data_IF_298629129794
#
_entry.id   IF_298629129794
#
_cell.length_a   1.000
_cell.length_b   1.000
_cell.length_c   1.000
_cell.angle_alpha   90.00
_cell.angle_beta   90.00
_cell.angle_gamma   90.00
#
_symmetry.space_group_name_H-M   'P 1'
#
loop_
_entity.id
_entity.type
_entity.pdbx_description
1 polymer ?
#
# COMPACT_ATOMS: atom_id res chain seq x y z
N UNK A 1 -12.08 7.73 -8.26
CA UNK A 1 -11.79 7.73 -9.49
C UNK A 1 -12.77 8.95 -10.70
N UNK A 2 -11.71 9.64 -10.69
CA UNK A 2 -11.66 10.52 -11.04
C UNK A 2 -10.82 10.96 -12.50
N UNK A 3 -9.43 10.23 -12.73
CA UNK A 3 -8.78 9.99 -13.59
C UNK A 3 -9.49 10.31 -15.42
N UNK A 4 -10.00 9.36 -15.48
CA UNK A 4 -10.78 8.98 -17.24
C UNK A 4 -11.89 10.64 -17.23
N UNK A 5 -12.25 11.06 -16.23
CA UNK A 5 -13.15 11.84 -16.84
C UNK A 5 -13.03 13.25 -17.00
N UNK A 6 -11.44 13.91 -16.11
CA UNK A 6 -11.00 15.07 -16.52
C UNK A 6 -10.30 14.86 -17.46
N UNK A 7 -9.94 14.27 -18.02
CA UNK A 7 -8.98 14.10 -19.37
C UNK A 7 -9.91 14.56 -21.02
N UNK A 8 -11.44 14.64 -20.61
CA UNK A 8 -12.56 14.36 -21.85
C UNK A 8 -12.91 15.81 -21.92
N UNK A 9 -12.73 16.61 -20.15
CA UNK A 9 -13.86 17.66 -20.80
C UNK A 9 -13.03 18.77 -21.41
N UNK A 10 -11.75 19.03 -21.28
CA UNK A 10 -11.44 20.56 -22.09
C UNK A 10 -11.34 21.46 -21.28
N UNK A 11 -11.79 21.26 -19.94
CA UNK A 11 -12.06 22.45 -18.57
C UNK A 11 -10.55 22.57 -18.46
N UNK A 12 -9.64 21.89 -18.49
CA UNK A 12 -8.02 22.19 -18.13
C UNK A 12 -7.58 22.99 -18.46
N UNK A 13 -7.85 23.88 -19.95
CA UNK A 13 -6.85 24.62 -20.26
C UNK A 13 -6.38 26.04 -19.61
N UNK A 14 -7.37 26.82 -18.33
CA UNK A 14 -6.85 27.97 -18.02
C UNK A 14 -6.43 27.29 -16.93
N UNK A 15 -6.17 26.37 -16.15
CA UNK A 15 -4.96 26.14 -15.47
C UNK A 15 -4.00 25.49 -15.46
N UNK A 16 -3.64 24.88 -16.65
CA UNK A 16 -2.40 24.95 -17.49
C UNK A 16 -1.31 26.31 -17.81
N UNK A 17 -2.31 27.28 -17.71
CA UNK A 17 -1.44 28.63 -17.61
C UNK A 17 -0.50 29.12 -16.17
N UNK A 18 -0.75 28.50 -15.27
CA UNK A 18 0.60 28.48 -13.99
C UNK A 18 1.39 26.84 -14.83
N UNK A 19 2.61 27.02 -14.42
CA UNK A 19 3.16 25.83 -14.81
C UNK A 19 3.83 25.42 -13.32
N UNK A 20 2.59 24.18 -12.77
CA UNK A 20 2.63 23.71 -12.07
C UNK A 20 3.61 22.40 -12.21
N UNK A 21 4.68 22.47 -10.53
CA UNK A 21 5.42 21.49 -10.66
C UNK A 21 5.20 20.15 -11.33
N UNK A 22 5.30 18.96 -12.26
CA UNK A 22 4.39 17.63 -12.42
C UNK A 22 5.03 17.08 -11.03
N UNK A 23 6.03 17.27 -10.13
CA UNK A 23 6.44 16.98 -8.76
C UNK A 23 5.12 17.29 -7.98
N UNK A 24 4.86 18.66 -7.93
CA UNK A 24 3.64 18.87 -7.08
C UNK A 24 2.70 18.62 -7.21
N UNK A 25 1.89 17.66 -8.11
CA UNK A 25 1.46 17.58 -8.72
C UNK A 25 0.72 15.85 -8.28
N UNK A 26 2.17 15.09 -8.35
CA UNK A 26 1.68 13.62 -7.91
C UNK A 26 1.89 13.81 -6.46
N UNK A 27 2.23 14.32 -5.80
CA UNK A 27 2.72 14.85 -4.31
C UNK A 27 1.33 15.06 -4.05
N UNK A 28 0.73 16.50 -4.29
CA UNK A 28 -0.24 16.98 -3.57
C UNK A 28 -1.55 15.69 -3.53
N UNK A 29 -1.64 14.86 -4.80
CA UNK A 29 -2.68 13.85 -5.03
C UNK A 29 -2.43 12.47 -3.99
N UNK A 30 -1.47 12.47 -4.03
CA UNK A 30 -0.91 11.29 -2.82
C UNK A 30 -1.08 11.13 -1.56
N UNK A 31 -0.31 12.59 -1.18
CA UNK A 31 -1.04 13.26 0.07
C UNK A 31 -2.15 13.59 0.29
N UNK A 32 -3.25 13.46 -0.38
CA UNK A 32 -5.02 13.87 -0.52
C UNK A 32 -5.12 11.41 -0.14
N UNK A 33 -4.70 11.38 -1.08
CA UNK A 33 -4.77 9.69 -0.60
C UNK A 33 -4.67 9.24 0.35
N UNK A 34 -3.05 9.79 1.07
CA UNK A 34 -2.73 9.16 2.24
C UNK A 34 -3.35 9.50 3.15
N UNK A 35 -3.93 11.09 3.44
CA UNK A 35 -5.13 11.55 4.43
C UNK A 35 -6.64 10.93 4.61
N UNK A 36 -7.42 10.62 3.03
CA UNK A 36 -7.86 9.72 3.12
C UNK A 36 -8.35 8.36 4.10
N UNK A 37 -7.00 7.54 3.54
CA UNK A 37 -6.63 6.35 4.16
C UNK A 37 -6.63 6.18 5.58
N UNK A 38 -5.97 7.56 5.83
CA UNK A 38 -5.57 7.71 7.40
C UNK A 38 -6.93 7.92 8.01
N UNK A 39 -7.76 8.68 7.43
CA UNK A 39 -9.01 9.05 8.30
C UNK A 39 -9.81 8.07 8.17
N UNK A 40 -10.11 7.42 7.09
CA UNK A 40 -11.02 5.73 7.53
C UNK A 40 -10.19 4.68 8.44
N UNK A 41 -9.25 4.69 8.28
CA UNK A 41 -8.57 3.44 9.60
C UNK A 41 -8.86 4.20 11.05
N UNK A 42 -8.48 5.59 10.56
CA UNK A 42 -8.78 6.17 12.00
C UNK A 42 -10.45 5.83 12.40
N UNK A 43 -11.48 6.07 11.70
CA UNK A 43 -12.59 5.07 11.92
C UNK A 43 -12.76 4.02 12.19
N UNK A 44 -12.81 3.24 11.34
CA UNK A 44 -12.17 1.67 11.40
C UNK A 44 -12.12 1.67 13.33
N UNK A 45 -10.73 1.95 12.86
CA UNK A 45 -9.74 1.54 14.28
C UNK A 45 -11.14 1.99 15.80
N UNK A 46 -11.34 3.09 15.75
CA UNK A 46 -12.27 3.63 16.71
C UNK A 46 -13.33 2.91 16.94
N UNK A 47 -14.27 2.79 15.63
CA UNK A 47 -15.36 1.54 15.81
C UNK A 47 -15.26 0.34 16.56
N UNK A 48 -13.74 -0.28 16.00
CA UNK A 48 -13.30 -1.84 16.53
C UNK A 48 -13.06 -1.29 17.78
N UNK A 49 -12.66 -0.53 18.37
CA UNK A 49 -12.19 -0.37 19.53
C UNK A 49 -13.56 -0.22 20.76
N UNK A 50 -14.48 0.61 20.35
CA UNK A 50 -15.80 0.39 20.86
C UNK A 50 -16.66 -0.46 21.06
N UNK A 51 -16.31 -1.94 19.95
CA UNK A 51 -17.20 -2.71 19.35
C UNK A 51 -16.90 -4.07 20.14
N UNK A 52 -15.52 -3.79 20.86
CA UNK A 52 -14.56 -4.93 21.53
C UNK A 52 -14.72 -4.25 22.67
N UNK A 53 -14.90 -2.98 23.33
CA UNK A 53 -14.90 -2.89 24.43
C UNK A 53 -16.42 -3.16 25.34
N UNK A 54 -17.67 -2.90 24.16
CA UNK A 54 -18.35 -3.42 24.56
C UNK A 54 -19.00 -4.65 24.81
N UNK A 55 -17.68 -5.46 24.29
CA UNK A 55 -17.96 -6.86 24.07
C UNK A 55 -17.02 -7.54 25.73
N UNK A 56 -15.84 -6.89 25.59
CA UNK A 56 -14.94 -7.57 26.73
C UNK A 56 -14.60 -6.91 27.73
N UNK A 57 -15.28 -5.62 28.02
CA UNK A 57 -15.54 -4.58 29.20
C UNK A 57 -14.14 -4.02 29.72
N UNK A 58 -13.33 -4.67 28.52
CA UNK A 58 -11.28 -4.06 29.03
C UNK A 58 -11.35 -2.72 27.61
N UNK A 59 -10.27 -1.95 27.66
CA UNK A 59 -9.55 -1.10 26.49
C UNK A 59 -8.28 -1.59 26.44
N UNK A 60 -8.35 -2.50 25.19
CA UNK A 60 -7.31 -3.04 24.76
C UNK A 60 -6.40 -1.84 23.36
N UNK A 61 -5.16 -1.16 23.94
CA UNK A 61 -4.38 -0.23 23.14
C UNK A 61 -3.92 -0.80 22.41
N UNK A 62 -3.53 -1.89 22.45
CA UNK A 62 -2.91 -3.04 21.40
C UNK A 62 -3.83 -3.51 20.11
N UNK A 63 -4.91 -2.85 19.84
CA UNK A 63 -5.62 -3.04 18.88
C UNK A 63 -5.54 -2.12 17.84
N UNK A 64 -5.09 -0.33 18.24
CA UNK A 64 -4.57 0.53 17.89
C UNK A 64 -3.34 0.49 16.93
N UNK A 65 -2.76 -0.46 17.69
CA UNK A 65 -0.58 -0.83 16.43
C UNK A 65 -1.04 -2.01 15.55
N UNK A 66 -1.87 -2.93 15.46
CA UNK A 66 -3.02 -3.42 14.23
C UNK A 66 -3.44 -2.89 12.96
N UNK A 67 -4.28 -1.14 13.33
CA UNK A 67 -4.74 -0.53 12.44
C UNK A 67 -3.70 0.42 11.58
N UNK A 68 -2.46 1.01 12.81
CA UNK A 68 -2.00 1.52 12.41
C UNK A 68 -0.93 0.38 11.00
N UNK A 69 -0.78 -0.56 11.49
CA UNK A 69 0.07 -1.59 11.00
C UNK A 69 -0.76 -1.78 9.06
N UNK A 70 -2.27 -1.59 9.54
CA UNK A 70 -2.82 -2.05 8.27
C UNK A 70 -2.96 -0.82 7.34
N UNK A 71 -3.12 0.05 8.20
CA UNK A 71 -2.85 1.70 7.16
C UNK A 71 -1.73 1.68 6.37
N UNK A 72 -0.34 1.07 7.10
CA UNK A 72 0.79 1.44 6.38
C UNK A 72 0.83 0.47 4.80
N UNK A 73 0.59 -0.76 5.57
CA UNK A 73 0.41 -1.61 4.53
C UNK A 73 -0.40 -0.97 3.13
N UNK A 74 -1.72 -0.75 3.67
CA UNK A 74 -2.62 0.08 2.69
C UNK A 74 -1.67 1.26 1.64
N UNK A 75 -1.01 2.15 2.69
CA UNK A 75 -0.34 3.07 1.61
C UNK A 75 0.84 2.48 0.87
N UNK A 76 1.49 1.45 1.02
CA UNK A 76 2.16 1.19 0.32
C UNK A 76 1.76 0.93 -1.07
N UNK A 77 0.38 0.17 -1.12
CA UNK A 77 0.23 -0.44 -2.23
C UNK A 77 -0.82 0.68 -2.77
N UNK A 78 -1.43 1.89 -2.24
CA UNK A 78 -1.60 2.79 -3.04
C UNK A 78 -1.03 3.87 -3.69
N UNK A 79 0.60 3.98 -3.23
CA UNK A 79 1.72 4.09 -3.71
C UNK A 79 1.85 3.84 -5.46
N UNK A 80 1.77 2.18 -5.33
CA UNK A 80 1.73 1.51 -6.58
C UNK A 80 0.55 1.81 -7.53
N UNK A 81 0.08 1.97 -6.92
CA UNK A 81 -1.15 2.17 -7.59
C UNK A 81 -1.42 3.91 -8.30
N UNK A 82 -1.39 4.31 -7.44
CA UNK A 82 -0.66 6.36 -7.88
C UNK A 82 -0.24 6.08 -9.10
N UNK A 83 1.36 5.25 -8.57
CA UNK A 83 2.52 5.50 -9.69
C UNK A 83 2.09 5.07 -11.20
N UNK A 84 1.34 3.52 -11.11
CA UNK A 84 0.90 2.78 -12.19
C UNK A 84 -0.43 3.64 -13.14
N UNK A 85 -1.47 4.35 -11.99
CA UNK A 85 -2.34 5.33 -12.52
C UNK A 85 -1.73 6.91 -13.47
N UNK A 86 -0.39 6.62 -13.56
CA UNK A 86 0.71 7.56 -14.33
C UNK A 86 0.72 7.60 -15.20
N UNK A 87 0.75 5.88 -16.23
CA UNK A 87 0.83 5.34 -17.02
C UNK A 87 -0.28 5.07 -17.83
N UNK A 88 -0.89 3.65 -16.88
CA UNK A 88 -1.96 3.53 -17.42
C UNK A 88 -3.55 3.95 -17.41
N UNK A 89 -4.48 2.85 -17.77
CA UNK A 89 -6.13 3.61 -17.31
C UNK A 89 -6.34 3.12 -15.74
N UNK A 90 -7.45 3.58 -15.57
CA UNK A 90 -7.67 3.87 -13.86
C UNK A 90 -7.69 1.85 -13.69
N UNK A 91 -8.35 1.27 -14.13
CA UNK A 91 -8.73 -0.19 -14.58
C UNK A 91 -7.24 -0.90 -14.17
N UNK A 92 -6.41 -0.72 -15.03
CA UNK A 92 -5.23 -1.29 -14.93
C UNK A 92 -4.10 -0.69 -13.59
N UNK A 93 -4.80 0.32 -13.10
CA UNK A 93 -4.08 0.67 -12.01
C UNK A 93 -4.57 0.03 -10.77
N UNK A 94 -6.22 -0.02 -10.57
CA UNK A 94 -7.03 -0.89 -9.81
C UNK A 94 -6.79 -2.49 -9.80
N UNK A 95 -5.69 -3.08 -10.84
CA UNK A 95 -5.36 -4.37 -11.20
C UNK A 95 -4.20 -4.49 -10.50
N UNK A 96 -3.63 -4.02 -10.68
CA UNK A 96 -1.86 -3.82 -10.35
C UNK A 96 -2.07 -3.35 -8.95
N UNK A 97 -3.06 -3.15 -7.95
CA UNK A 97 -2.80 -2.65 -6.63
C UNK A 97 -3.19 -3.40 -6.02
N UNK A 98 -4.63 -4.73 -6.39
CA UNK A 98 -4.67 -6.01 -5.98
C UNK A 98 -3.38 -7.08 -6.44
N UNK A 99 -3.13 -6.84 -7.19
CA UNK A 99 -2.02 -7.95 -7.41
C UNK A 99 -1.23 -7.52 -6.31
N UNK A 100 -0.56 -6.20 -6.27
CA UNK A 100 0.66 -6.09 -5.21
C UNK A 100 0.08 -6.57 -3.91
N UNK A 101 -1.56 -6.52 -3.55
CA UNK A 101 -1.86 -6.42 -2.26
C UNK A 101 -1.53 -8.16 -1.98
N UNK A 102 -2.34 -9.01 -2.83
CA UNK A 102 -2.51 -10.50 -2.61
C UNK A 102 -1.10 -11.21 -2.72
N UNK A 103 0.37 -10.58 -3.80
CA UNK A 103 1.28 -11.66 -3.62
C UNK A 103 2.26 -10.62 -2.78
N UNK A 104 1.89 -9.26 -2.08
CA UNK A 104 2.87 -9.22 -0.88
C UNK A 104 2.16 -9.65 0.40
N UNK A 105 0.77 -9.86 0.08
CA UNK A 105 0.25 -10.07 1.58
C UNK A 105 0.99 -11.95 1.80
N UNK A 106 1.17 -12.83 0.85
CA UNK A 106 1.36 -13.78 0.90
C UNK A 106 2.29 -14.27 1.94
N UNK A 107 2.46 -15.27 3.06
CA UNK A 107 3.46 -15.14 3.72
C UNK A 107 4.87 -16.17 3.51
N UNK A 108 6.33 -15.70 3.59
CA UNK A 108 7.47 -15.79 2.83
C UNK A 108 7.26 -17.75 3.30
N UNK A 109 6.98 -18.03 4.44
CA UNK A 109 6.61 -19.56 4.53
C UNK A 109 6.02 -19.97 3.40
N UNK A 110 4.37 -19.48 3.13
CA UNK A 110 3.49 -20.37 2.39
C UNK A 110 4.02 -20.72 0.74
N UNK A 111 4.87 -19.26 0.29
CA UNK A 111 5.74 -19.39 -1.04
C UNK A 111 7.07 -20.77 -0.53
N UNK A 112 7.69 -20.76 0.08
CA UNK A 112 8.54 -21.83 0.46
C UNK A 112 8.15 -23.18 0.79
N UNK A 113 6.82 -23.37 1.58
CA UNK A 113 6.03 -24.46 1.35
C UNK A 113 5.47 -25.30 -0.10
N UNK A 114 4.91 -24.37 -0.52
CA UNK A 114 4.48 -24.72 -1.63
C UNK A 114 5.14 -24.54 -3.25
N UNK A 115 6.42 -23.98 -3.19
CA UNK A 115 7.66 -24.06 -4.22
C UNK A 115 8.71 -24.92 -4.29
N UNK A 116 9.26 -24.86 -2.75
CA UNK A 116 10.36 -25.55 -2.71
C UNK A 116 10.38 -27.14 -2.19
N UNK A 117 8.95 -27.72 -2.14
CA UNK A 117 8.80 -28.94 -1.48
C UNK A 117 8.26 -29.64 -2.47
N UNK A 118 7.30 -28.85 -3.31
CA UNK A 118 6.77 -29.43 -4.80
C UNK A 118 7.44 -29.67 -5.85
N UNK A 119 8.27 -30.41 -5.93
CA UNK A 119 9.66 -30.44 -7.39
C UNK A 119 8.77 -31.09 -8.59
N UNK A 120 7.74 -29.76 -9.23
CA UNK A 120 7.46 -29.76 -10.42
C UNK A 120 7.80 -28.66 -11.25
N UNK A 121 8.26 -27.23 -10.73
CA UNK A 121 8.41 -26.27 -12.14
C UNK A 121 9.70 -25.45 -11.07
N UNK A 122 11.05 -25.63 -11.65
CA UNK A 122 11.90 -24.78 -11.11
C UNK A 122 11.61 -23.60 -11.55
N UNK A 123 10.84 -23.37 -12.89
CA UNK A 123 10.51 -21.90 -13.60
C UNK A 123 9.78 -21.29 -12.27
N UNK A 124 8.63 -21.76 -12.24
CA UNK A 124 7.87 -21.42 -11.10
C UNK A 124 8.43 -20.82 -9.79
N UNK A 125 9.39 -21.95 -9.45
CA UNK A 125 10.11 -21.20 -7.92
C UNK A 125 10.98 -20.28 -8.49
N UNK A 126 11.43 -19.92 -9.28
CA UNK A 126 12.37 -18.85 -10.12
C UNK A 126 11.89 -17.49 -10.17
N UNK A 127 10.79 -17.74 -10.88
CA UNK A 127 9.80 -16.77 -10.84
C UNK A 127 9.22 -16.06 -9.48
N UNK A 128 8.33 -16.72 -8.91
CA UNK A 128 7.68 -16.28 -7.24
C UNK A 128 9.33 -15.68 -6.57
N UNK A 129 10.26 -15.90 -6.64
CA UNK A 129 11.66 -15.48 -5.86
C UNK A 129 11.77 -14.48 -6.24
N UNK A 130 12.02 -14.38 -7.49
CA UNK A 130 12.18 -12.85 -8.63
C UNK A 130 11.21 -11.78 -7.99
N UNK A 131 9.69 -12.48 -7.79
CA UNK A 131 8.84 -11.12 -7.60
C UNK A 131 8.79 -10.83 -6.25
N UNK A 132 8.86 -11.81 -5.38
CA UNK A 132 9.21 -11.61 -3.91
C UNK A 132 10.38 -10.46 -3.59
N UNK A 133 11.89 -10.44 -4.39
CA UNK A 133 12.40 -9.94 -4.44
C UNK A 133 12.47 -8.05 -4.76
N UNK A 134 11.00 -8.67 -6.05
CA UNK A 134 10.79 -6.73 -6.36
C UNK A 134 9.65 -6.41 -5.64
N UNK A 135 8.43 -7.01 -5.43
CA UNK A 135 7.44 -6.46 -4.38
C UNK A 135 7.86 -6.55 -2.92
N UNK A 136 7.62 -5.54 -2.69
CA UNK A 136 6.86 -5.35 -0.76
C UNK A 136 6.64 -6.38 -0.10
N UNK A 137 7.32 -6.98 0.42
CA UNK A 137 6.56 -8.27 2.00
C UNK A 137 5.86 -7.10 2.29
N UNK A 138 4.67 -7.06 2.02
CA UNK A 138 3.06 -6.75 2.91
C UNK A 138 3.08 -7.80 4.21
N UNK A 139 3.39 -9.33 4.45
CA UNK A 139 3.16 -10.16 5.62
C UNK A 139 3.69 -9.80 6.80
N UNK A 140 4.54 -8.73 6.99
CA UNK A 140 5.43 -7.99 7.64
C UNK A 140 4.04 -7.10 8.81
N UNK A 141 2.86 -6.32 8.03
CA UNK A 141 2.13 -6.07 8.43
C UNK A 141 1.15 -6.70 8.60
N UNK A 142 1.16 -7.89 8.97
CA UNK A 142 -0.02 -8.56 9.28
C UNK A 142 0.38 -9.03 11.22
N UNK A 143 0.49 -7.93 11.83
CA UNK A 143 0.25 -7.56 13.08
C UNK A 143 -0.72 -8.11 14.31
N UNK A 144 -1.76 -7.92 13.15
CA UNK A 144 -3.53 -8.77 13.50
C UNK A 144 -3.24 -10.30 14.46
N UNK A 145 -2.49 -11.09 13.98
CA UNK A 145 -2.07 -12.91 14.14
C UNK A 145 -1.92 -12.25 15.68
N UNK A 146 -0.39 -12.04 15.73
CA UNK A 146 0.09 -11.74 16.98
C UNK A 146 0.03 -10.99 18.32
N UNK A 147 -1.04 -10.08 18.01
CA UNK A 147 -1.74 -9.38 19.21
C UNK A 147 -2.84 -10.08 19.32
N UNK A 148 -3.88 -10.78 18.39
CA UNK A 148 -4.73 -11.92 19.52
C UNK A 148 -4.38 -12.59 19.98
N UNK A 149 -3.48 -13.30 19.09
CA UNK A 149 -2.88 -14.15 20.32
C UNK A 149 -1.75 -13.79 21.50
N UNK A 150 -1.97 -12.39 22.11
CA UNK A 150 -1.01 -12.11 22.77
C UNK A 150 0.59 -12.14 22.98
N UNK A 151 1.13 -12.45 21.59
CA UNK A 151 2.35 -13.21 21.70
C UNK A 151 3.30 -11.19 21.98
N UNK A 152 4.13 -11.31 22.60
CA UNK A 152 5.34 -10.54 22.94
C UNK A 152 5.89 -9.55 21.71
N UNK A 153 5.27 -8.35 21.34
CA UNK A 153 6.19 -7.75 20.09
C UNK A 153 7.05 -6.81 20.64
N UNK A 154 8.16 -6.07 19.48
CA UNK A 154 9.41 -5.60 20.47
C UNK A 154 8.60 -4.04 20.20
N UNK A 155 8.54 -3.05 20.61
CA UNK A 155 7.97 -1.76 19.82
C UNK A 155 9.33 -1.23 18.85
N UNK A 156 10.31 -1.67 18.68
CA UNK A 156 11.59 -1.43 17.86
C UNK A 156 10.88 -2.08 16.27
N UNK A 157 10.18 -3.29 15.89
CA UNK A 157 9.53 -3.33 15.05
C UNK A 157 8.29 -2.39 14.58
N UNK A 158 7.79 -1.79 15.43
CA UNK A 158 6.90 -0.42 14.61
C UNK A 158 7.68 0.47 13.87
N UNK A 159 8.94 1.17 14.74
CA UNK A 159 9.85 1.97 13.44
C UNK A 159 10.33 1.34 12.78
N UNK A 160 10.72 0.41 12.45
CA UNK A 160 11.16 -0.76 11.06
C UNK A 160 10.33 -1.05 10.08
N UNK A 161 8.79 -1.24 10.53
CA UNK A 161 7.33 -1.07 9.72
C UNK A 161 7.87 0.41 8.78
N UNK A 162 7.54 1.05 9.84
CA UNK A 162 7.40 2.35 9.44
C UNK A 162 8.22 2.95 8.08
N UNK A 163 9.67 2.66 8.91
CA UNK A 163 10.67 3.28 7.69
C UNK A 163 10.77 2.30 6.36
N UNK A 164 10.15 1.02 6.65
CA UNK A 164 9.90 0.21 5.28
C UNK A 164 8.96 1.21 4.79
N UNK A 165 8.01 1.00 5.05
CA UNK A 165 6.28 1.72 3.97
C UNK A 165 7.03 3.06 3.81
N UNK A 166 7.77 4.13 4.50
CA UNK A 166 8.18 5.05 3.73
C UNK A 166 9.40 4.85 2.56
N UNK A 167 10.13 4.13 2.42
CA UNK A 167 10.96 3.43 1.84
C UNK A 167 10.49 3.36 0.48
N UNK A 168 9.39 2.00 0.44
CA UNK A 168 8.97 2.15 -0.35
C UNK A 168 7.62 3.30 -1.19
N UNK A 169 7.23 3.78 -0.57
CA UNK A 169 6.21 4.80 -1.00
C UNK A 169 7.13 5.94 -1.78
N UNK A 170 8.10 6.21 -0.91
CA UNK A 170 9.08 6.82 -1.62
C UNK A 170 9.59 6.80 -2.89
N UNK A 171 10.24 5.51 -2.79
CA UNK A 171 10.69 4.91 -3.95
C UNK A 171 9.21 4.94 -5.34
N UNK A 172 8.50 4.42 -5.01
CA UNK A 172 7.34 4.56 -5.63
C UNK A 172 6.90 6.20 -6.49
N UNK A 173 6.68 7.05 -5.49
CA UNK A 173 6.36 8.18 -5.92
C UNK A 173 7.20 8.85 -6.84
N UNK A 174 8.92 8.73 -6.33
CA UNK A 174 10.07 9.23 -7.70
C UNK A 174 9.56 8.06 -8.40
N UNK A 175 9.25 6.93 -8.75
CA UNK A 175 9.30 6.36 -10.33
C UNK A 175 8.28 6.75 -10.60
N UNK A 176 6.77 7.19 -9.62
CA UNK A 176 5.92 7.77 -10.49
C UNK A 176 6.16 9.31 -11.35
N UNK A 177 7.26 10.23 -10.52
CA UNK A 177 7.26 11.62 -10.79
C UNK A 177 8.42 11.28 -12.29
N UNK A 178 9.53 10.73 -12.14
CA UNK A 178 9.88 10.07 -13.20
C UNK A 178 9.50 9.25 -14.96
N UNK A 179 8.42 8.36 -14.82
CA UNK A 179 7.89 7.98 -15.46
C UNK A 179 7.07 9.28 -16.12
N UNK A 180 6.19 10.26 -15.35
CA UNK A 180 5.53 10.86 -15.71
C UNK A 180 6.03 12.05 -16.38
N UNK A 181 7.27 12.37 -15.44
CA UNK A 181 8.43 13.19 -17.01
C UNK A 181 8.88 12.77 -18.40
N UNK A 182 8.90 11.66 -18.61
CA UNK A 182 9.08 10.94 -20.23
C UNK A 182 7.25 11.45 -20.72
N UNK A 183 6.48 11.72 -20.05
CA UNK A 183 5.29 12.15 -21.34
C UNK A 183 5.43 13.54 -21.73
N UNK A 184 5.82 13.83 -22.77
CA UNK A 184 5.40 14.53 -23.59
C UNK A 184 4.02 14.56 -23.77
N UNK A 185 3.70 15.57 -22.75
CA UNK A 185 2.31 15.97 -23.40
C UNK A 185 2.27 17.62 -23.87
#
# INVERSE_FOLDING_TARGET
SSIPKDLETRSLYPILARPINRWQYILSHFLATAALLFLSFLFLGLALIVSVSALTRTFEYTLLIAVFASYLQALIVASFCTAVSTVASPALAGTVGVFVYLIGSLPGAFIRFFLVEDRSNEFAAGAATMLKSILPNLSIYSLKDPIVHQLPFNHLYLVAITLYALVWVACAITGAGILFGRRDL
#
